data_IF_604801930176
#
_entry.id   IF_604801930176
#
_cell.length_a   1.000
_cell.length_b   1.000
_cell.length_c   1.000
_cell.angle_alpha   90.00
_cell.angle_beta   90.00
_cell.angle_gamma   90.00
#
_symmetry.space_group_name_H-M   'P 1'
#
loop_
_entity.id
_entity.type
_entity.pdbx_description
1 polymer ?
#
# COMPACT_ATOMS: atom_id res chain seq x y z
N UNK A 1 -9.95 -10.32 3.44
CA UNK A 1 -8.63 -10.35 4.21
C UNK A 1 -9.05 -10.87 5.56
N UNK A 2 -7.83 -12.01 6.12
CA UNK A 2 -8.04 -11.45 7.39
C UNK A 2 -7.03 -11.39 8.37
N UNK A 3 -7.38 -11.03 9.66
CA UNK A 3 -6.20 -10.41 10.38
C UNK A 3 -6.78 -10.65 11.89
N UNK A 4 -5.52 -11.35 12.48
CA UNK A 4 -5.48 -11.13 14.01
C UNK A 4 -4.09 -10.69 14.27
N UNK A 5 -4.53 -10.18 16.32
CA UNK A 5 -3.40 -9.90 16.93
C UNK A 5 -2.52 -10.51 17.11
N UNK A 6 -1.29 -10.50 17.09
CA UNK A 6 -0.50 -11.04 17.99
C UNK A 6 0.62 -9.81 18.66
N UNK A 7 0.05 -9.38 19.85
CA UNK A 7 1.17 -8.61 20.72
C UNK A 7 0.43 -7.10 19.95
N UNK A 8 2.25 -6.42 19.57
CA UNK A 8 1.90 -5.14 18.69
C UNK A 8 1.96 -5.49 17.08
N UNK A 9 1.64 -6.41 16.84
CA UNK A 9 2.09 -7.05 15.72
C UNK A 9 0.38 -7.90 15.43
N UNK A 10 0.36 -7.67 14.17
CA UNK A 10 -1.08 -7.77 13.20
C UNK A 10 -0.72 -9.12 12.19
N UNK A 11 -1.45 -10.39 12.25
CA UNK A 11 -1.07 -11.06 11.08
C UNK A 11 -2.16 -11.07 10.05
N UNK A 12 -1.52 -10.29 8.91
CA UNK A 12 -2.53 -10.27 7.89
C UNK A 12 -2.35 -11.45 6.46
N UNK A 13 -3.64 -12.18 6.64
CA UNK A 13 -3.69 -13.34 5.42
C UNK A 13 -3.91 -12.47 4.53
N UNK A 14 -3.02 -12.43 3.27
CA UNK A 14 -3.04 -11.63 2.44
C UNK A 14 -3.13 -12.70 0.84
N UNK A 15 -4.04 -12.26 0.25
CA UNK A 15 -4.18 -12.59 -1.50
C UNK A 15 -2.52 -12.41 -2.35
N UNK A 16 -1.92 -13.27 -2.96
CA UNK A 16 -1.63 -12.39 -3.82
C UNK A 16 -1.57 -11.42 -4.73
N UNK A 17 -2.74 -10.96 -4.81
CA UNK A 17 -3.57 -9.48 -5.50
C UNK A 17 -3.16 -8.53 -4.40
N UNK A 18 -3.98 -8.55 -3.38
CA UNK A 18 -3.42 -7.67 -2.53
C UNK A 18 -2.25 -7.08 -2.21
N UNK A 19 -1.25 -8.83 -2.01
CA UNK A 19 0.29 -8.31 -1.84
C UNK A 19 0.76 -7.20 -2.81
N UNK A 20 0.35 -7.80 -4.04
CA UNK A 20 0.54 -6.61 -5.61
C UNK A 20 0.33 -5.46 -5.85
N UNK A 21 -1.08 -5.31 -5.07
CA UNK A 21 -1.40 -4.13 -5.13
C UNK A 21 -0.90 -3.12 -3.73
N UNK A 22 -0.02 -4.03 -2.41
CA UNK A 22 0.49 -3.24 -1.88
C UNK A 22 1.50 -2.57 -2.43
N UNK A 23 2.39 -3.57 -2.87
CA UNK A 23 3.28 -3.23 -3.42
C UNK A 23 3.50 -2.48 -4.50
N UNK A 24 2.74 -2.33 -5.31
CA UNK A 24 2.74 -1.60 -6.43
C UNK A 24 2.43 -0.09 -5.39
N UNK A 25 1.65 0.26 -4.97
CA UNK A 25 1.63 1.20 -4.35
C UNK A 25 2.90 1.89 -3.71
N UNK A 26 3.53 1.02 -2.81
CA UNK A 26 4.43 1.70 -2.14
C UNK A 26 5.71 1.76 -2.81
N UNK A 27 5.99 0.97 -3.65
CA UNK A 27 6.86 0.55 -4.55
C UNK A 27 7.14 2.07 -5.96
N UNK A 28 5.74 2.90 -5.80
CA UNK A 28 5.51 3.67 -6.67
C UNK A 28 5.88 5.05 -6.05
N UNK A 29 5.39 5.14 -5.07
CA UNK A 29 5.83 6.45 -4.26
C UNK A 29 7.54 6.25 -4.06
N UNK A 30 7.84 4.61 -3.45
CA UNK A 30 9.43 5.18 -3.35
C UNK A 30 9.85 5.45 -4.52
N UNK A 31 9.65 5.27 -5.59
CA UNK A 31 10.67 5.30 -6.85
C UNK A 31 10.33 6.74 -7.67
N UNK A 32 9.87 7.42 -6.82
CA UNK A 32 9.91 8.57 -7.01
C UNK A 32 10.80 9.94 -6.54
N UNK A 33 11.08 10.81 -6.70
CA UNK A 33 12.11 11.80 -6.44
C UNK A 33 12.12 12.43 -5.24
N UNK A 34 10.98 11.14 -4.27
CA UNK A 34 10.77 12.38 -2.92
C UNK A 34 12.13 11.97 -2.09
N UNK A 35 12.26 12.98 -1.25
CA UNK A 35 13.08 12.98 -0.32
C UNK A 35 12.30 12.02 1.35
N UNK A 36 12.59 12.33 2.39
CA UNK A 36 12.43 12.22 3.41
C UNK A 36 11.21 12.49 3.91
N UNK A 37 11.58 13.92 3.74
CA UNK A 37 9.82 14.84 4.19
C UNK A 37 8.89 14.05 3.43
N UNK A 38 9.08 14.65 2.25
CA UNK A 38 8.34 14.00 1.25
C UNK A 38 7.13 12.60 1.56
N UNK A 39 8.22 12.06 1.81
CA UNK A 39 7.85 10.33 1.95
C UNK A 39 6.90 9.90 3.16
N UNK A 40 7.53 10.79 4.77
CA UNK A 40 6.84 10.93 5.46
C UNK A 40 5.42 11.72 5.76
N UNK A 41 5.43 12.56 4.68
CA UNK A 41 3.82 13.26 4.83
C UNK A 41 3.10 12.02 4.07
N UNK A 42 3.72 11.39 2.71
CA UNK A 42 2.80 10.83 2.03
C UNK A 42 2.70 9.54 2.57
N UNK A 43 3.93 9.50 2.97
CA UNK A 43 2.88 7.61 3.81
C UNK A 43 3.52 7.02 5.98
N UNK A 44 3.92 8.11 6.22
CA UNK A 44 3.74 8.30 7.64
C UNK A 44 5.55 7.59 7.99
N UNK A 45 6.63 7.43 6.61
CA UNK A 45 8.01 6.80 7.40
C UNK A 45 8.41 7.79 5.71
N UNK A 46 9.96 7.60 6.75
CA UNK A 46 11.51 7.64 5.62
C UNK A 46 11.65 7.02 4.64
N UNK A 47 12.53 6.90 3.48
CA UNK A 47 13.00 6.40 2.71
C UNK A 47 13.23 4.70 3.40
N UNK A 48 14.53 4.50 4.29
CA UNK A 48 14.96 3.45 4.74
C UNK A 48 13.69 2.97 5.21
N UNK A 49 12.79 3.04 5.91
CA UNK A 49 11.31 2.32 6.35
C UNK A 49 10.35 1.99 5.22
N UNK A 50 10.40 2.99 4.31
CA UNK A 50 9.39 2.62 3.18
C UNK A 50 10.09 1.59 2.46
N UNK A 51 11.25 1.64 1.87
CA UNK A 51 12.10 0.80 1.07
C UNK A 51 12.36 -0.52 2.01
N UNK A 52 12.78 -0.81 3.81
CA UNK A 52 12.18 -2.17 4.04
C UNK A 52 10.90 -2.71 3.47
N UNK A 53 9.59 -2.02 3.69
CA UNK A 53 8.28 -2.93 3.79
C UNK A 53 8.60 -3.28 1.86
N UNK A 54 8.76 -2.17 0.97
CA UNK A 54 8.56 -2.78 -0.14
C UNK A 54 9.70 -3.98 -0.78
N UNK A 55 10.57 -4.30 0.04
CA UNK A 55 11.48 -5.43 -0.17
C UNK A 55 10.62 -6.69 0.49
N UNK A 56 10.25 -6.40 1.83
CA UNK A 56 9.08 -7.61 2.28
C UNK A 56 8.14 -8.28 1.19
N UNK A 57 7.50 -6.70 0.85
CA UNK A 57 5.98 -7.35 -0.12
C UNK A 57 6.76 -7.71 -1.42
N UNK A 58 8.08 -7.75 -1.82
CA UNK A 58 8.14 -8.15 -3.09
C UNK A 58 8.53 -9.48 -3.54
N UNK A 59 8.58 -9.84 -4.93
CA UNK A 59 8.93 -11.19 -5.17
C UNK A 59 7.45 -11.56 -5.99
N UNK A 60 7.54 -13.00 -6.48
CA UNK A 60 6.74 -13.74 -6.60
C UNK A 60 5.29 -14.36 -5.95
N UNK A 61 4.30 -14.36 -5.19
CA UNK A 61 3.46 -14.72 -4.44
C UNK A 61 2.16 -15.36 -5.61
N UNK A 62 2.09 -16.90 -5.52
CA UNK A 62 1.72 -17.19 -6.01
C UNK A 62 -0.07 -18.58 -5.63
N UNK A 63 0.46 -17.74 -3.78
CA UNK A 63 -1.16 -18.08 -3.08
C UNK A 63 -0.84 -17.18 -1.74
N UNK A 64 -2.19 -17.25 -1.19
CA UNK A 64 -2.24 -16.91 0.40
C UNK A 64 -0.93 -17.02 1.10
N UNK A 65 -0.96 -15.89 2.12
CA UNK A 65 -0.13 -15.87 2.57
C UNK A 65 0.06 -15.02 3.69
N UNK A 66 0.67 -15.43 5.36
CA UNK A 66 0.85 -14.39 6.21
C UNK A 66 1.82 -13.40 5.95
N UNK A 67 1.83 -12.15 6.63
CA UNK A 67 2.24 -11.05 6.54
C UNK A 67 2.29 -10.72 8.08
N UNK A 68 3.34 -10.52 8.69
CA UNK A 68 3.27 -9.55 10.45
C UNK A 68 3.32 -8.39 9.95
N UNK A 69 2.88 -7.46 10.19
CA UNK A 69 2.78 -5.64 9.74
C UNK A 69 2.41 -5.18 11.21
N UNK A 70 3.61 -3.94 11.62
CA UNK A 70 3.07 -3.51 12.23
C UNK A 70 2.03 -2.16 12.34
N UNK A 71 1.41 -1.42 13.46
CA UNK A 71 0.83 -0.63 12.98
C UNK A 71 1.27 0.26 12.26
N UNK A 72 2.65 0.98 12.45
CA UNK A 72 2.91 1.91 11.35
C UNK A 72 2.96 1.11 9.81
N UNK A 73 3.01 -0.27 10.06
CA UNK A 73 3.07 -0.54 8.28
C UNK A 73 1.95 -0.79 8.11
N UNK A 74 0.98 -0.99 8.35
CA UNK A 74 -0.54 -0.75 8.00
C UNK A 74 -1.00 0.74 7.61
N UNK A 75 -0.38 1.29 8.53
CA UNK A 75 -0.84 3.06 8.51
C UNK A 75 0.31 3.56 7.03
N UNK A 76 1.03 2.65 6.62
CA UNK A 76 2.18 3.01 5.59
C UNK A 76 1.57 2.28 4.43
N UNK A 77 1.07 1.29 4.38
CA UNK A 77 0.25 0.56 3.48
C UNK A 77 -0.87 1.41 2.91
N UNK A 78 -1.86 1.63 4.28
CA UNK A 78 -3.55 2.62 3.93
C UNK A 78 -2.82 3.61 2.66
N UNK A 79 -1.87 4.52 3.74
CA UNK A 79 -1.44 5.55 3.04
C UNK A 79 -0.68 5.40 1.97
N UNK A 80 -0.41 4.73 1.26
CA UNK A 80 0.36 4.62 0.20
C UNK A 80 -0.72 4.09 -1.19
N UNK A 81 -1.94 3.56 -0.56
CA UNK A 81 -3.03 3.17 -1.43
C UNK A 81 -3.79 3.95 -1.36
N UNK A 82 -3.78 5.11 -0.67
CA UNK A 82 -4.87 6.75 -0.91
C UNK A 82 -3.94 7.44 -1.51
N UNK A 83 -3.09 7.47 -1.73
CA UNK A 83 -1.83 8.49 -1.67
C UNK A 83 -1.39 8.51 -3.66
N UNK A 84 -1.13 7.21 -3.55
CA UNK A 84 -0.51 7.13 -4.82
C UNK A 84 -1.63 7.34 -6.31
N UNK A 85 -3.06 6.79 -6.12
CA UNK A 85 -4.06 7.73 -7.33
C UNK A 85 -3.65 8.89 -7.28
N UNK A 86 -3.56 10.19 -6.57
CA UNK A 86 -3.25 11.52 -6.61
C UNK A 86 -2.48 11.81 -7.51
N UNK A 87 -1.31 10.92 -7.92
CA UNK A 87 -0.08 11.29 -8.67
C UNK A 87 -0.43 11.17 -10.71
N UNK A 88 -1.95 10.65 -10.42
CA UNK A 88 -2.40 10.26 -11.58
C UNK A 88 -3.49 11.29 -11.77
N UNK A 89 -3.45 12.59 -11.80
CA UNK A 89 -4.71 13.96 -11.70
C UNK A 89 -4.00 14.96 -12.41
N UNK A 90 -4.96 15.11 -13.27
CA UNK A 90 -4.75 15.87 -14.69
C UNK A 90 -5.04 17.40 -14.03
N UNK A 91 -4.87 18.38 -15.13
CA UNK A 91 -4.80 19.49 -14.65
C UNK A 91 -5.84 20.14 -14.54
N UNK A 92 -6.85 19.61 -14.64
CA UNK A 92 -7.81 20.47 -13.50
C UNK A 92 -8.64 20.01 -12.57
N UNK A 93 -7.73 18.78 -12.18
CA UNK A 93 -7.95 17.82 -10.48
C UNK A 93 -8.66 16.55 -11.02
N UNK A 94 -8.53 16.36 -12.45
CA UNK A 94 -9.24 14.86 -12.88
C UNK A 94 -8.67 13.55 -12.80
N UNK A 95 -8.71 12.75 -11.73
CA UNK A 95 -8.06 11.35 -12.18
C UNK A 95 -8.10 10.85 -13.29
N UNK A 96 -7.10 10.42 -13.49
CA UNK A 96 -6.27 9.60 -15.01
C UNK A 96 -6.46 8.49 -14.81
N UNK A 97 -7.75 7.39 -15.17
CA UNK A 97 -7.85 6.39 -14.95
C UNK A 97 -6.89 5.44 -15.78
N UNK A 98 -6.60 5.53 -17.06
CA UNK A 98 -5.51 5.02 -17.88
C UNK A 98 -4.62 4.72 -17.59
N UNK A 99 -3.54 6.22 -17.54
CA UNK A 99 -2.40 6.06 -16.92
C UNK A 99 -1.81 4.94 -15.89
N UNK A 100 -3.27 5.71 -14.90
CA UNK A 100 -3.03 4.60 -13.41
C UNK A 100 -3.28 3.10 -13.80
N UNK A 101 -3.93 2.69 -14.32
CA UNK A 101 -4.32 0.93 -14.99
C UNK A 101 -3.06 0.55 -15.70
N UNK A 102 -2.39 1.65 -16.51
CA UNK A 102 -1.40 0.89 -17.41
C UNK A 102 -0.33 0.64 -16.21
N UNK A 103 0.26 1.95 -15.63
CA UNK A 103 1.02 1.67 -14.56
C UNK A 103 1.24 1.21 -13.55
N UNK A 104 0.61 0.90 -13.04
CA UNK A 104 -0.05 0.27 -11.43
C UNK A 104 -0.69 -1.55 -11.87
N UNK A 105 -0.87 -1.52 -12.85
CA UNK A 105 -1.73 -3.03 -13.26
C UNK A 105 -3.42 -3.10 -12.58
N UNK A 106 -3.99 -1.85 -11.98
CA UNK A 106 -5.18 -1.66 -10.96
C UNK A 106 -5.87 -0.52 -11.35
N UNK A 107 -7.20 -0.62 -10.59
CA UNK A 107 -8.03 0.44 -10.87
C UNK A 107 -7.88 0.90 -9.51
N UNK A 108 -8.33 2.56 -9.78
CA UNK A 108 -8.35 3.02 -8.45
C UNK A 108 -9.27 2.29 -7.21
N UNK A 109 -10.30 2.20 -7.68
CA UNK A 109 -11.50 1.47 -7.08
C UNK A 109 -11.16 0.21 -6.39
N UNK A 110 -9.99 -0.28 -6.68
CA UNK A 110 -8.97 -1.28 -6.14
C UNK A 110 -8.25 -1.38 -5.15
N UNK A 111 -7.76 -0.06 -5.02
CA UNK A 111 -6.70 0.67 -4.22
C UNK A 111 -7.88 0.95 -3.07
N UNK A 112 -8.83 1.61 -3.15
CA UNK A 112 -9.98 2.53 -2.47
C UNK A 112 -10.46 1.27 -1.29
N UNK A 113 -10.96 0.17 -2.58
CA UNK A 113 -11.59 -1.40 -1.94
C UNK A 113 -10.82 -1.60 -0.44
N UNK A 114 -9.32 -2.19 -1.43
CA UNK A 114 -8.23 -2.49 -0.22
C UNK A 114 -7.58 -1.69 0.82
N UNK A 115 -7.51 -0.05 0.84
CA UNK A 115 -7.26 0.54 2.40
C UNK A 115 -8.48 0.46 3.22
N UNK A 116 -9.91 0.39 2.39
CA UNK A 116 -11.11 0.53 3.51
C UNK A 116 -11.10 -0.73 4.02
N UNK A 117 -10.62 -2.03 3.44
CA UNK A 117 -10.24 -3.17 3.93
C UNK A 117 -9.04 -3.41 5.08
N UNK A 118 -7.85 -3.23 5.02
CA UNK A 118 -6.97 -2.94 5.73
C UNK A 118 -7.54 -1.94 7.14
N UNK A 119 -8.35 -0.97 7.10
CA UNK A 119 -8.61 -0.29 8.29
C UNK A 119 -10.19 -1.55 8.97
N UNK A 120 -11.00 -1.69 8.59
CA UNK A 120 -11.72 -2.68 9.35
C UNK A 120 -11.46 -3.88 9.72
N UNK A 121 -10.48 -4.70 9.25
CA UNK A 121 -9.76 -5.81 9.17
C UNK A 121 -9.31 -5.74 10.64
N UNK A 122 -8.18 -4.72 10.63
CA UNK A 122 -7.43 -4.48 11.52
C UNK A 122 -8.27 -4.13 13.02
N UNK A 123 -9.38 -3.14 12.56
CA UNK A 123 -9.74 -2.67 14.23
C UNK A 123 -11.35 -3.75 14.56
N UNK A 124 -10.87 -5.02 13.70
CA UNK A 124 -11.56 -6.04 14.43
C UNK A 124 -10.80 -7.05 14.63
N UNK A 125 -9.26 -7.30 14.65
CA UNK A 125 -8.88 -7.84 14.70
C UNK A 125 -8.34 -8.53 16.46
#
# INVERSE_FOLDING_TARGET
MKMTRDGDVFVARLTPRQVSAMYEALSYLSGQDYGDTELTLLVGAGRETVDALVERLAGRHTESSDFRLTMEELHMVHSALTAAPTMFTGREGAFLEEPFNIRLGFYRENFDALACAVVRTAAEA
#
